data_IF_296386566665
#
_entry.id   IF_296386566665
#
_cell.length_a   1.000
_cell.length_b   1.000
_cell.length_c   1.000
_cell.angle_alpha   90.00
_cell.angle_beta   90.00
_cell.angle_gamma   90.00
#
_symmetry.space_group_name_H-M   'P 1'
#
loop_
_entity.id
_entity.type
_entity.pdbx_description
1 polymer ?
#
# COMPACT_ATOMS: atom_id res chain seq x y z
N UNK A 1 21.43 -25.68 24.17
CA UNK A 1 22.57 -24.60 24.37
C UNK A 1 23.62 -24.78 24.95
N UNK A 2 23.55 -26.17 25.27
CA UNK A 2 24.99 -26.42 26.49
C UNK A 2 26.37 -26.72 25.13
N UNK A 3 26.06 -28.05 23.91
CA UNK A 3 26.70 -27.93 23.31
C UNK A 3 27.75 -27.15 22.63
N UNK A 4 26.86 -25.79 22.26
CA UNK A 4 27.21 -24.33 21.59
C UNK A 4 29.42 -23.93 22.35
N UNK A 5 28.54 -23.55 23.66
CA UNK A 5 29.70 -23.23 24.46
C UNK A 5 30.85 -24.03 24.65
N UNK A 6 30.71 -25.20 24.57
CA UNK A 6 31.77 -26.26 24.55
C UNK A 6 32.42 -26.15 23.18
N UNK A 7 31.74 -26.28 21.79
CA UNK A 7 32.43 -25.91 20.86
C UNK A 7 33.57 -24.51 20.82
N UNK A 8 32.59 -23.19 21.08
CA UNK A 8 33.26 -22.03 21.56
C UNK A 8 34.44 -22.01 22.09
N UNK A 9 34.35 -22.47 23.25
CA UNK A 9 35.88 -23.19 24.28
C UNK A 9 37.06 -23.44 22.92
N UNK A 10 36.29 -24.75 22.63
CA UNK A 10 37.15 -26.00 22.03
C UNK A 10 38.10 -24.96 20.96
N UNK A 11 36.89 -24.33 20.24
CA UNK A 11 37.85 -23.91 18.58
C UNK A 11 38.57 -22.43 19.11
N UNK A 12 38.26 -22.07 20.62
CA UNK A 12 39.05 -20.45 21.08
C UNK A 12 40.35 -21.32 21.51
N UNK A 13 40.43 -22.70 22.56
CA UNK A 13 41.43 -22.93 22.83
C UNK A 13 42.78 -23.70 21.97
N UNK A 14 42.07 -24.47 20.64
CA UNK A 14 42.65 -24.57 19.44
C UNK A 14 43.63 -23.64 18.83
N UNK A 15 42.97 -22.23 18.94
CA UNK A 15 42.96 -20.96 18.12
C UNK A 15 44.18 -20.64 18.98
N UNK A 16 44.49 -20.53 20.10
CA UNK A 16 45.33 -20.12 20.85
C UNK A 16 46.88 -21.10 20.76
N UNK A 17 46.35 -22.37 20.81
CA UNK A 17 47.45 -23.03 20.41
C UNK A 17 48.47 -23.01 19.01
N UNK A 18 47.76 -22.96 17.78
CA UNK A 18 47.81 -22.28 16.61
C UNK A 18 48.54 -20.92 16.00
N UNK A 19 48.19 -19.95 17.04
CA UNK A 19 48.05 -18.84 16.18
C UNK A 19 48.38 -18.11 18.05
N UNK A 20 49.54 -18.05 18.49
CA UNK A 20 50.20 -17.33 19.95
C UNK A 20 49.89 -16.04 19.39
N UNK A 21 49.15 -15.26 20.06
CA UNK A 21 49.21 -13.50 19.46
C UNK A 21 48.08 -13.06 18.25
N UNK A 22 47.30 -13.47 18.15
CA UNK A 22 46.25 -13.00 16.76
C UNK A 22 45.44 -13.14 17.82
N UNK A 23 43.93 -11.93 17.00
CA UNK A 23 43.18 -11.54 17.47
C UNK A 23 42.02 -12.93 17.46
N UNK A 24 41.48 -12.62 18.99
CA UNK A 24 40.34 -13.90 19.63
C UNK A 24 39.19 -13.64 18.29
N UNK A 25 39.12 -15.05 17.97
CA UNK A 25 37.78 -15.14 17.07
C UNK A 25 36.89 -15.02 17.83
N UNK A 26 35.84 -14.10 17.22
CA UNK A 26 34.81 -14.04 17.51
C UNK A 26 33.59 -15.41 16.98
N UNK A 27 33.18 -16.40 17.10
CA UNK A 27 32.39 -17.21 17.22
C UNK A 27 31.18 -16.60 17.21
N UNK A 28 30.57 -16.07 15.70
CA UNK A 28 29.44 -16.36 15.78
C UNK A 28 28.56 -16.91 15.24
N UNK A 29 27.35 -17.48 15.69
CA UNK A 29 26.06 -18.46 15.12
C UNK A 29 26.05 -17.87 13.87
N UNK A 30 26.18 -18.87 13.16
CA UNK A 30 25.23 -18.38 11.51
C UNK A 30 23.67 -17.98 11.71
N UNK A 31 23.17 -18.46 12.49
CA UNK A 31 21.41 -18.35 12.90
C UNK A 31 22.01 -16.65 13.72
N UNK A 32 22.67 -16.36 14.56
CA UNK A 32 22.96 -14.83 14.89
C UNK A 32 22.89 -13.88 13.66
N UNK A 33 24.15 -14.70 12.92
CA UNK A 33 23.77 -13.65 11.94
C UNK A 33 23.39 -13.27 10.61
N UNK A 34 22.42 -14.16 10.73
CA UNK A 34 21.56 -14.57 9.40
C UNK A 34 20.42 -13.73 10.42
N UNK A 35 20.07 -13.52 11.86
CA UNK A 35 19.08 -12.83 12.62
C UNK A 35 19.30 -11.50 12.61
N UNK A 36 20.43 -11.26 13.05
CA UNK A 36 20.91 -9.72 12.86
C UNK A 36 20.79 -9.10 10.71
N UNK A 37 21.21 -9.37 9.76
CA UNK A 37 20.95 -9.25 8.84
C UNK A 37 19.07 -9.24 8.49
N UNK A 38 18.19 -9.80 9.05
CA UNK A 38 17.17 -9.66 9.32
C UNK A 38 16.53 -8.86 9.92
N UNK A 39 17.06 -8.52 11.45
CA UNK A 39 16.48 -7.24 11.95
C UNK A 39 16.70 -5.89 10.86
N UNK A 40 17.69 -5.49 10.42
CA UNK A 40 17.48 -4.37 9.43
C UNK A 40 16.71 -4.61 8.10
N UNK A 41 16.62 -5.39 7.80
CA UNK A 41 14.92 -5.66 6.49
C UNK A 41 13.98 -5.48 7.54
N UNK A 42 13.66 -6.21 8.20
CA UNK A 42 12.55 -6.29 9.10
C UNK A 42 12.18 -4.43 9.81
N UNK A 43 13.18 -4.08 10.06
CA UNK A 43 12.73 -2.50 10.16
C UNK A 43 12.44 -1.47 8.77
N UNK A 44 13.33 -1.85 7.73
CA UNK A 44 12.66 -1.14 6.75
C UNK A 44 11.57 -1.39 6.35
N UNK A 45 11.11 -3.13 6.09
CA UNK A 45 9.48 -3.40 6.00
C UNK A 45 8.97 -2.40 7.31
N UNK A 46 8.84 -2.59 8.23
CA UNK A 46 7.97 -2.17 9.29
C UNK A 46 8.11 -0.37 9.09
N UNK A 47 8.94 0.48 8.48
CA UNK A 47 9.19 1.49 8.17
C UNK A 47 7.93 1.53 6.59
N UNK A 48 8.63 1.02 5.59
CA UNK A 48 7.42 0.90 4.51
C UNK A 48 6.11 0.76 4.43
N UNK A 49 5.95 -0.02 5.71
CA UNK A 49 4.50 -0.48 6.00
C UNK A 49 3.42 0.90 6.42
N UNK A 50 4.32 1.46 7.39
CA UNK A 50 3.76 2.81 8.00
C UNK A 50 3.92 3.74 7.38
N UNK A 51 4.34 4.14 5.98
CA UNK A 51 4.32 5.39 5.48
C UNK A 51 3.38 4.78 4.26
N UNK A 52 2.97 3.43 3.75
CA UNK A 52 2.37 2.51 3.06
C UNK A 52 0.25 3.47 3.49
N UNK A 53 0.56 3.13 4.75
CA UNK A 53 -0.92 3.37 5.63
C UNK A 53 -1.08 4.71 5.59
N UNK A 54 -0.13 5.48 5.59
CA UNK A 54 -0.39 6.75 5.77
C UNK A 54 -0.37 7.46 4.50
N UNK A 55 0.07 6.97 3.24
CA UNK A 55 -0.28 7.12 1.85
C UNK A 55 -1.53 6.67 1.62
N UNK A 56 -1.98 5.85 1.82
CA UNK A 56 -3.19 5.01 1.62
C UNK A 56 -4.70 5.64 2.91
N UNK A 57 -4.12 6.39 4.01
CA UNK A 57 -5.03 7.93 3.99
C UNK A 57 -5.14 8.59 3.74
N UNK A 58 -4.23 9.58 3.26
CA UNK A 58 -3.93 10.18 2.77
C UNK A 58 -4.38 10.62 1.28
N UNK A 59 -4.25 9.61 0.33
CA UNK A 59 -5.32 9.32 -1.03
C UNK A 59 -6.40 9.28 -0.95
N UNK A 60 -7.38 8.29 0.83
CA UNK A 60 -7.98 8.49 0.63
C UNK A 60 -8.95 9.69 0.82
N UNK A 61 -8.32 10.52 1.58
CA UNK A 61 -8.98 11.78 2.34
C UNK A 61 -8.68 12.82 1.36
N UNK A 62 -7.60 12.66 -0.01
CA UNK A 62 -7.93 12.99 -1.27
C UNK A 62 -9.12 12.92 -1.97
N UNK A 63 -9.15 11.77 -2.40
CA UNK A 63 -10.10 11.26 -3.19
C UNK A 63 -11.74 11.75 -2.61
N UNK A 64 -12.00 11.61 -1.28
CA UNK A 64 -12.84 11.84 0.01
C UNK A 64 -12.96 13.31 -0.67
N UNK A 65 -12.35 14.32 -0.65
CA UNK A 65 -12.72 15.59 -0.75
C UNK A 65 -12.69 16.14 -2.16
N UNK A 66 -12.16 15.50 -2.99
CA UNK A 66 -12.48 15.87 -4.92
C UNK A 66 -14.21 15.16 -5.23
N UNK A 67 -14.46 14.09 -4.04
CA UNK A 67 -15.82 13.45 -4.25
C UNK A 67 -17.00 14.53 -4.10
N UNK A 68 -16.54 15.05 -2.67
CA UNK A 68 -17.34 16.18 -2.04
C UNK A 68 -17.58 17.08 -3.02
N UNK A 69 -16.18 17.78 -3.63
CA UNK A 69 -16.23 18.82 -4.28
C UNK A 69 -17.21 18.79 -5.50
N UNK A 70 -17.17 18.10 -5.85
CA UNK A 70 -17.34 17.45 -7.52
C UNK A 70 -19.42 17.21 -7.26
N UNK A 71 -19.60 17.26 -6.26
CA UNK A 71 -20.71 16.79 -5.97
C UNK A 71 -21.66 18.09 -5.63
N UNK A 72 -20.98 19.22 -4.78
CA UNK A 72 -21.39 20.59 -4.52
C UNK A 72 -21.41 21.40 -6.09
N UNK A 73 -20.61 20.95 -6.49
CA UNK A 73 -20.25 22.15 -7.88
C UNK A 73 -21.62 21.30 -8.85
N UNK A 74 -22.20 20.29 -8.48
CA UNK A 74 -23.29 19.76 -9.43
C UNK A 74 -24.56 19.70 -8.80
N UNK A 75 -24.97 20.22 -7.84
CA UNK A 75 -25.71 20.81 -6.71
C UNK A 75 -27.41 20.81 -7.90
N UNK A 76 -27.01 21.86 -8.46
CA UNK A 76 -28.13 22.22 -9.47
C UNK A 76 -28.78 21.27 -10.47
N UNK A 77 -28.13 20.71 -11.10
CA UNK A 77 -28.11 19.78 -11.92
C UNK A 77 -28.58 18.49 -11.96
N UNK A 78 -28.00 17.56 -10.15
CA UNK A 78 -28.62 16.83 -9.83
C UNK A 78 -30.20 17.06 -9.54
N UNK A 79 -30.30 18.00 -8.85
CA UNK A 79 -31.66 18.62 -8.22
C UNK A 79 -32.65 18.68 -9.69
N UNK A 80 -32.38 19.06 -10.83
CA UNK A 80 -32.77 19.61 -12.28
C UNK A 80 -33.48 18.01 -12.64
N UNK A 81 -32.60 17.11 -12.44
CA UNK A 81 -32.47 15.56 -12.68
C UNK A 81 -33.77 15.03 -12.06
N UNK A 82 -33.21 15.14 -10.80
CA UNK A 82 -34.06 15.16 -9.37
C UNK A 82 -36.06 14.62 -9.92
N UNK A 83 -35.67 16.29 -10.64
CA UNK A 83 -37.15 17.01 -10.83
C UNK A 83 -37.86 16.68 -11.77
N UNK A 84 -37.17 16.15 -12.55
CA UNK A 84 -36.92 15.65 -14.09
C UNK A 84 -37.27 13.56 -14.23
N UNK A 85 -37.74 13.57 -12.47
CA UNK A 85 -37.93 12.35 -12.22
C UNK A 85 -37.04 11.13 -12.22
N UNK A 86 -35.34 11.84 -12.54
CA UNK A 86 -34.34 10.86 -12.45
C UNK A 86 -34.27 9.87 -10.52
N UNK A 87 -34.36 8.41 -11.04
CA UNK A 87 -34.47 7.79 -9.90
C UNK A 87 -32.35 8.14 -8.97
N UNK A 88 -32.51 7.94 -7.72
CA UNK A 88 -31.63 7.83 -7.16
C UNK A 88 -30.04 6.99 -6.93
N UNK A 89 -30.42 6.31 -7.87
CA UNK A 89 -29.49 5.00 -7.97
C UNK A 89 -29.04 5.36 -9.44
N UNK A 90 -30.13 6.02 -10.46
CA UNK A 90 -29.33 6.68 -11.68
C UNK A 90 -28.35 7.72 -11.48
N UNK A 91 -28.59 8.37 -10.33
CA UNK A 91 -27.44 9.87 -10.33
C UNK A 91 -26.35 9.18 -9.66
N UNK A 92 -26.36 8.44 -8.82
CA UNK A 92 -25.43 7.68 -7.95
C UNK A 92 -24.55 6.97 -8.88
N UNK A 93 -25.30 6.08 -9.85
CA UNK A 93 -24.67 5.44 -11.10
C UNK A 93 -23.42 6.68 -12.02
N UNK A 94 -24.34 7.40 -12.02
CA UNK A 94 -23.48 8.32 -13.35
C UNK A 94 -22.55 8.82 -12.53
N UNK A 95 -22.69 9.63 -11.16
CA UNK A 95 -21.68 10.41 -10.34
C UNK A 95 -20.30 8.94 -10.28
N UNK A 96 -20.61 7.70 -9.82
CA UNK A 96 -19.44 6.99 -9.82
C UNK A 96 -18.89 6.58 -11.10
N UNK A 97 -19.53 6.33 -12.07
CA UNK A 97 -18.68 6.34 -13.70
C UNK A 97 -17.92 6.43 -13.72
N UNK A 98 -17.54 8.27 -13.20
CA UNK A 98 -16.89 9.57 -13.84
C UNK A 98 -15.44 9.26 -12.43
N UNK A 99 -15.96 8.80 -11.59
CA UNK A 99 -14.85 8.78 -10.75
C UNK A 99 -13.71 7.25 -11.14
N UNK A 100 -15.00 6.54 -11.31
CA UNK A 100 -14.05 4.96 -11.74
C UNK A 100 -12.92 5.62 -13.37
N UNK A 101 -13.73 5.52 -14.07
CA UNK A 101 -12.85 6.74 -15.18
C UNK A 101 -11.48 7.01 -14.99
N UNK A 102 -11.41 7.77 -14.00
CA UNK A 102 -10.17 8.78 -13.23
C UNK A 102 -9.40 7.42 -12.51
N UNK A 103 -9.89 7.04 -12.26
CA UNK A 103 -9.33 5.65 -10.93
C UNK A 103 -8.95 4.62 -12.33
N UNK A 104 -9.14 4.26 -12.96
CA UNK A 104 -8.58 3.65 -14.11
C UNK A 104 -7.30 4.16 -14.76
N UNK A 105 -7.31 5.09 -15.45
CA UNK A 105 -6.96 6.24 -15.46
C UNK A 105 -5.58 6.19 -14.85
N UNK A 106 -5.66 6.46 -13.69
CA UNK A 106 -4.56 7.07 -12.57
C UNK A 106 -3.95 5.38 -12.35
N UNK A 107 -4.82 4.26 -12.27
CA UNK A 107 -4.34 2.74 -12.14
C UNK A 107 -3.27 2.20 -13.48
N UNK A 108 -3.91 3.05 -14.34
CA UNK A 108 -3.11 2.49 -16.20
C UNK A 108 -1.71 3.21 -16.18
N UNK A 109 -1.10 4.27 -15.35
CA UNK A 109 -0.03 5.61 -15.37
C UNK A 109 0.53 4.62 -14.21
N UNK A 110 -0.34 4.71 -12.72
CA UNK A 110 0.56 4.20 -12.16
C UNK A 110 1.00 2.82 -11.72
N UNK A 111 0.40 1.41 -12.39
CA UNK A 111 0.68 0.47 -12.05
C UNK A 111 2.25 -0.15 -12.68
N UNK A 112 2.75 0.20 -13.97
CA UNK A 112 3.62 0.37 -14.91
C UNK A 112 4.47 0.97 -14.41
N UNK A 113 4.57 2.45 -13.90
CA UNK A 113 5.42 2.88 -12.98
C UNK A 113 5.73 2.29 -11.91
N UNK A 114 5.17 1.73 -10.44
CA UNK A 114 5.16 0.89 -9.26
C UNK A 114 6.00 -0.03 -10.00
N UNK A 115 5.64 -1.19 -10.85
CA UNK A 115 5.94 -2.67 -11.63
C UNK A 115 7.72 -2.26 -11.46
N UNK A 116 8.00 -1.25 -12.10
CA UNK A 116 9.59 -0.55 -12.50
C UNK A 116 10.25 -0.20 -11.23
N UNK A 117 9.97 0.57 -10.70
CA UNK A 117 10.37 0.77 -9.09
C UNK A 117 10.08 -0.19 -8.27
N UNK A 118 9.82 -1.42 -8.96
CA UNK A 118 9.65 -2.28 -7.25
C UNK A 118 10.72 -3.51 -7.83
N UNK A 119 10.84 -3.51 -9.16
CA UNK A 119 11.47 -4.47 -10.37
C UNK A 119 12.64 -3.63 -9.71
N UNK A 120 13.17 -2.43 -10.25
CA UNK A 120 14.98 -2.15 -10.12
C UNK A 120 15.63 -2.05 -8.27
N UNK A 121 14.13 -1.90 -7.50
CA UNK A 121 14.43 -2.00 -6.10
C UNK A 121 14.76 -3.63 -5.36
N UNK A 122 14.15 -4.66 -6.09
CA UNK A 122 14.27 -5.85 -5.66
C UNK A 122 15.57 -6.41 -6.59
N UNK A 123 16.20 -5.40 -7.51
CA UNK A 123 17.32 -6.61 -8.14
C UNK A 123 18.58 -6.08 -6.99
N UNK A 124 18.59 -5.13 -5.89
CA UNK A 124 19.08 -4.69 -5.12
C UNK A 124 19.57 -6.01 -3.54
N UNK A 125 18.46 -6.40 -4.18
CA UNK A 125 18.59 -7.93 -2.89
C UNK A 125 19.02 -9.20 -3.39
N UNK A 126 19.54 -9.72 -2.32
CA UNK A 126 20.43 -11.25 -3.01
C UNK A 126 19.20 -12.09 -3.69
N UNK A 127 18.19 -12.54 -2.71
CA UNK A 127 16.77 -13.32 -2.96
C UNK A 127 15.89 -12.58 -3.87
N UNK A 128 16.26 -13.05 -5.50
CA UNK A 128 15.13 -12.49 -6.14
C UNK A 128 13.99 -13.27 -5.86
N UNK A 129 13.06 -12.91 -4.92
CA UNK A 129 11.23 -13.25 -5.72
C UNK A 129 10.89 -12.82 -6.44
N UNK A 130 10.79 -13.52 -8.27
CA UNK A 130 10.23 -12.66 -8.74
C UNK A 130 8.51 -11.95 -8.79
N UNK A 131 8.57 -10.87 -8.91
CA UNK A 131 7.24 -10.45 -8.39
C UNK A 131 6.42 -10.82 -9.49
N UNK A 132 5.12 -11.62 -9.05
CA UNK A 132 4.02 -11.89 -10.24
C UNK A 132 3.83 -11.04 -10.67
N UNK A 133 3.66 -10.77 -11.70
CA UNK A 133 2.32 -9.79 -12.41
C UNK A 133 0.95 -9.77 -11.83
N UNK A 134 0.58 -10.81 -11.28
CA UNK A 134 -0.62 -11.77 -10.91
C UNK A 134 -0.83 -10.76 -9.74
N UNK A 135 0.14 -10.57 -8.83
CA UNK A 135 -0.33 -9.69 -7.44
C UNK A 135 -0.53 -8.40 -7.90
N UNK A 136 0.04 -7.46 -9.15
CA UNK A 136 -0.15 -6.03 -9.31
C UNK A 136 -1.77 -6.26 -9.97
N UNK A 137 -2.54 -6.81 -10.71
CA UNK A 137 -3.94 -6.92 -10.77
C UNK A 137 -4.57 -7.41 -9.81
N UNK A 138 -4.13 -7.71 -8.73
CA UNK A 138 -5.02 -8.01 -7.28
C UNK A 138 -4.70 -6.86 -6.89
N UNK A 139 -3.84 -6.13 -6.64
CA UNK A 139 -3.85 -4.94 -5.79
C UNK A 139 -5.00 -4.00 -6.53
N UNK A 140 -4.92 -4.11 -8.05
CA UNK A 140 -5.39 -2.81 -9.12
C UNK A 140 -6.81 -3.01 -8.63
N UNK A 141 -7.17 -4.32 -8.73
CA UNK A 141 -8.84 -4.27 -8.66
C UNK A 141 -9.20 -4.37 -6.94
N UNK A 142 -7.91 -4.79 -5.85
CA UNK A 142 -8.84 -3.64 -4.50
C UNK A 142 -8.61 -2.38 -4.66
N UNK A 143 -7.61 -2.29 -5.25
CA UNK A 143 -7.75 -0.03 -5.51
C UNK A 143 -8.81 0.25 -5.82
N UNK A 144 -9.18 -0.50 -7.00
CA UNK A 144 -10.57 0.14 -7.87
C UNK A 144 -11.99 -0.01 -7.11
N UNK A 145 -11.76 -1.36 -5.97
CA UNK A 145 -13.13 -1.57 -5.40
C UNK A 145 -13.09 -0.91 -4.20
N UNK A 146 -12.14 -0.25 -3.67
CA UNK A 146 -12.15 0.56 -2.57
C UNK A 146 -12.51 2.18 -2.62
N UNK A 147 -11.67 2.49 -3.74
CA UNK A 147 -12.12 3.48 -4.82
C UNK A 147 -13.53 3.76 -4.47
N UNK A 148 -14.22 2.25 -5.75
CA UNK A 148 -15.52 3.15 -5.72
C UNK A 148 -16.38 2.68 -4.49
N UNK A 149 -15.97 1.98 -3.82
CA UNK A 149 -17.12 1.99 -2.54
C UNK A 149 -17.02 3.58 -1.88
N UNK A 150 -15.81 3.83 -1.73
CA UNK A 150 -15.46 5.28 -1.00
C UNK A 150 -16.45 6.34 -1.92
N UNK A 151 -16.11 6.27 -3.19
CA UNK A 151 -17.32 7.62 -3.93
C UNK A 151 -18.66 6.95 -4.05
N UNK A 152 -18.91 5.49 -3.79
CA UNK A 152 -20.61 5.40 -3.71
C UNK A 152 -21.58 5.53 -2.45
N UNK A 153 -20.74 5.79 -1.53
CA UNK A 153 -20.82 6.04 -0.70
C UNK A 153 -21.54 7.27 0.03
N UNK A 154 -20.40 8.42 -0.33
CA UNK A 154 -20.95 10.05 -1.37
C UNK A 154 -21.60 10.58 -2.21
N UNK A 155 -21.51 9.56 -3.25
CA UNK A 155 -22.89 9.74 -4.69
C UNK A 155 -24.23 9.49 -3.45
N UNK A 156 -24.24 8.42 -3.13
CA UNK A 156 -25.72 8.02 -2.47
C UNK A 156 -26.04 9.18 -1.46
N UNK A 157 -24.96 9.58 -0.20
CA UNK A 157 -25.64 10.73 0.20
C UNK A 157 -25.80 11.62 -0.34
N UNK A 158 -25.30 11.82 -1.29
CA UNK A 158 -25.69 13.15 -2.06
C UNK A 158 -26.77 13.02 -2.71
N UNK A 159 -27.43 11.89 -3.32
CA UNK A 159 -28.67 11.53 -3.64
C UNK A 159 -30.02 11.97 -3.45
N UNK A 160 -29.17 11.77 -1.80
CA UNK A 160 -30.45 11.99 -0.86
C UNK A 160 -30.81 13.23 -0.44
N UNK A 161 -30.10 13.99 -0.85
CA UNK A 161 -30.34 15.20 -0.42
C UNK A 161 -31.43 16.24 -0.81
N UNK A 162 -32.33 16.61 0.04
CA UNK A 162 -33.81 17.47 -0.08
C UNK A 162 -33.39 18.20 -1.65
N UNK A 163 -34.32 18.48 -2.21
CA UNK A 163 -33.81 19.45 -3.37
C UNK A 163 -34.79 20.79 -2.86
N UNK A 164 -35.38 20.73 -2.10
CA UNK A 164 -35.73 22.14 -1.85
C UNK A 164 -34.74 23.44 -1.11
N UNK A 165 -33.67 22.35 -0.31
CA UNK A 165 -32.72 23.41 0.32
C UNK A 165 -31.45 24.12 -0.81
N UNK A 166 -31.71 23.29 -1.78
CA UNK A 166 -30.52 24.05 -2.84
C UNK A 166 -31.28 25.03 -3.76
N UNK A 167 -32.33 25.51 -3.99
CA UNK A 167 -32.96 26.43 -4.95
C UNK A 167 -33.28 28.02 -3.72
N UNK A 168 -32.37 28.24 -2.34
CA UNK A 168 -32.86 29.51 -1.55
C UNK A 168 -31.01 30.21 -2.25
#
# INVERSE_FOLDING_TARGET
PGTRKIVEEKINALWKQVAPGAIEIKTCSLSERYMEFHEEELQVMKILSIFSYISILLAGLGLFGLAWFSVENRRKEISLRKINGASENQIAVLLCARFIKWILIAFCIGAPIAYYCSAQWLTQFVYKNEISPVSFIFIGIAAVFIGTLTVAWQAFKASRMNPVDTIK
#
